data_IF_216466160035
#
_entry.id   IF_216466160035
#
_cell.length_a   1.000
_cell.length_b   1.000
_cell.length_c   1.000
_cell.angle_alpha   90.00
_cell.angle_beta   90.00
_cell.angle_gamma   90.00
#
_symmetry.space_group_name_H-M   'P 1'
#
loop_
_entity.id
_entity.type
_entity.pdbx_description
1 polymer ?
#
# COMPACT_ATOMS: atom_id res chain seq x y z
N UNK A 1 -7.57 -6.09 -12.63
CA UNK A 1 -6.55 -6.89 -12.58
C UNK A 1 -5.35 -6.26 -11.44
N UNK A 2 -5.64 -5.12 -10.42
CA UNK A 2 -5.40 -4.72 -9.42
C UNK A 2 -5.64 -6.07 -7.71
N UNK A 3 -6.75 -6.14 -7.90
CA UNK A 3 -7.08 -7.17 -6.97
C UNK A 3 -6.77 -8.54 -7.14
N UNK A 4 -6.04 -8.76 -8.45
CA UNK A 4 -5.48 -10.14 -8.86
C UNK A 4 -4.11 -9.89 -8.34
N UNK A 5 -3.62 -8.70 -8.88
CA UNK A 5 -2.28 -8.47 -7.97
C UNK A 5 -1.93 -8.29 -7.18
N UNK A 6 -2.84 -7.98 -6.11
CA UNK A 6 -2.82 -7.87 -4.66
C UNK A 6 -3.37 -9.18 -3.90
N UNK A 7 -3.66 -10.05 -4.61
CA UNK A 7 -4.05 -11.60 -4.28
C UNK A 7 -3.69 -12.53 -4.52
N UNK A 8 -2.40 -12.22 -5.58
CA UNK A 8 -1.47 -13.46 -6.12
C UNK A 8 -0.26 -13.30 -4.65
N UNK A 9 0.07 -12.66 -3.80
CA UNK A 9 1.14 -12.65 -2.93
C UNK A 9 0.63 -13.86 -1.59
N UNK A 10 1.88 -15.04 -1.82
CA UNK A 10 1.13 -16.49 -1.14
C UNK A 10 1.43 -15.72 0.46
N UNK A 11 0.53 -15.45 0.83
CA UNK A 11 0.46 -15.06 2.39
C UNK A 11 -1.10 -16.26 3.05
N UNK A 12 -0.79 -16.30 4.46
CA UNK A 12 -2.48 -17.38 4.62
C UNK A 12 -3.06 -16.11 5.28
N UNK A 13 -4.75 -16.51 4.57
CA UNK A 13 -5.90 -15.48 4.82
C UNK A 13 -6.23 -15.99 6.44
N UNK A 14 -6.29 -15.01 7.31
CA UNK A 14 -7.17 -15.69 8.55
C UNK A 14 -8.26 -15.21 7.88
N UNK A 15 -9.06 -16.46 7.31
CA UNK A 15 -10.23 -16.41 7.41
C UNK A 15 -10.71 -17.14 9.07
N UNK A 16 -11.52 -16.17 10.19
CA UNK A 16 -11.95 -17.41 10.73
C UNK A 16 -12.85 -18.26 10.50
N UNK A 17 -13.48 -18.29 9.55
CA UNK A 17 -14.40 -19.18 9.40
C UNK A 17 -13.98 -20.43 8.82
N UNK A 18 -12.71 -20.83 9.37
CA UNK A 18 -12.84 -22.37 8.65
C UNK A 18 -11.95 -23.13 9.87
N UNK A 19 -11.36 -22.48 10.83
CA UNK A 19 -10.22 -23.14 11.72
C UNK A 19 -9.24 -24.16 11.11
N UNK A 20 -8.37 -23.76 10.01
CA UNK A 20 -7.80 -24.18 9.27
C UNK A 20 -6.50 -23.31 9.84
N UNK A 21 -5.85 -23.42 10.48
CA UNK A 21 -4.31 -22.58 11.17
C UNK A 21 -3.51 -23.24 9.88
N UNK A 22 -2.98 -22.16 8.78
CA UNK A 22 -1.97 -23.18 8.11
C UNK A 22 -0.55 -23.21 9.20
N UNK A 23 0.15 -24.24 8.61
CA UNK A 23 0.75 -24.79 9.27
C UNK A 23 2.37 -24.16 9.29
N UNK A 24 2.56 -23.34 8.17
CA UNK A 24 3.32 -22.63 7.98
C UNK A 24 3.65 -21.33 8.05
N UNK A 25 4.66 -20.86 9.21
CA UNK A 25 4.62 -19.17 9.18
C UNK A 25 4.54 -18.60 7.82
N UNK A 26 3.98 -17.60 7.53
CA UNK A 26 3.95 -16.78 6.37
C UNK A 26 5.72 -16.41 5.86
N UNK A 27 6.18 -16.22 4.70
CA UNK A 27 7.54 -15.35 4.59
C UNK A 27 7.29 -14.10 4.97
N UNK A 28 8.24 -13.74 6.02
CA UNK A 28 8.13 -12.20 5.86
C UNK A 28 8.46 -11.60 4.91
N UNK A 29 9.17 -11.48 4.16
CA UNK A 29 9.17 -11.14 2.43
C UNK A 29 7.94 -10.48 2.19
N UNK A 30 7.05 -12.27 2.05
CA UNK A 30 5.56 -12.11 1.31
C UNK A 30 4.76 -11.28 2.27
N UNK A 31 4.84 -11.22 3.37
CA UNK A 31 4.19 -9.87 4.12
C UNK A 31 4.38 -8.80 4.01
N UNK A 32 5.75 -8.28 3.70
CA UNK A 32 6.39 -7.09 3.61
C UNK A 32 5.39 -6.87 1.95
N UNK A 33 5.59 -7.51 1.57
CA UNK A 33 5.47 -7.20 0.04
C UNK A 33 3.76 -7.00 -0.15
N UNK A 34 3.00 -7.78 0.69
CA UNK A 34 1.63 -7.28 0.90
C UNK A 34 1.04 -6.20 1.51
N UNK A 35 1.74 -5.87 2.31
CA UNK A 35 1.58 -4.55 3.26
C UNK A 35 2.09 -3.42 2.21
N UNK A 36 2.96 -3.47 1.50
CA UNK A 36 3.60 -2.42 0.80
C UNK A 36 2.51 -2.29 -0.60
N UNK A 37 2.24 -3.21 -0.59
CA UNK A 37 1.16 -3.03 -2.52
C UNK A 37 -0.22 -2.66 -1.66
N UNK A 38 -0.70 -3.22 -0.98
CA UNK A 38 -2.04 -2.92 -0.25
C UNK A 38 -2.22 -1.59 0.43
N UNK A 39 -0.59 -0.78 0.70
CA UNK A 39 -0.14 0.53 1.20
C UNK A 39 -0.33 1.60 -0.09
N UNK A 40 0.26 0.83 -0.82
CA UNK A 40 0.28 1.70 -1.99
C UNK A 40 -1.04 2.00 -2.51
N UNK A 41 -1.67 1.33 -2.98
CA UNK A 41 -3.15 1.21 -3.54
C UNK A 41 -4.13 1.53 -2.76
N UNK A 42 -4.27 1.76 -1.75
CA UNK A 42 -4.96 2.47 -0.59
C UNK A 42 -4.86 3.39 -0.35
N UNK A 43 -3.32 4.26 -0.74
CA UNK A 43 -2.94 5.40 -0.58
C UNK A 43 -2.85 6.26 -1.91
N UNK A 44 -2.67 5.46 -2.56
CA UNK A 44 -2.07 6.19 -3.93
C UNK A 44 -0.81 7.01 -3.42
N UNK A 45 0.32 6.62 -2.98
CA UNK A 45 1.37 6.78 -2.71
C UNK A 45 2.27 6.76 -3.68
N UNK A 46 3.21 7.53 -3.66
CA UNK A 46 4.33 7.68 -4.84
C UNK A 46 5.15 6.38 -4.37
N UNK A 47 6.19 6.12 -5.21
CA UNK A 47 7.54 4.95 -4.45
C UNK A 47 8.12 5.88 -3.62
N UNK A 48 8.20 7.13 -3.92
CA UNK A 48 9.33 7.88 -2.83
C UNK A 48 8.65 8.07 -1.77
N UNK A 49 7.65 7.97 -1.43
CA UNK A 49 6.31 8.05 -0.36
C UNK A 49 6.21 7.06 0.66
N UNK A 50 6.13 5.68 -0.36
CA UNK A 50 6.02 4.48 0.41
C UNK A 50 7.32 4.17 0.69
N UNK A 51 8.98 4.45 0.12
CA UNK A 51 9.69 3.98 0.34
C UNK A 51 10.40 4.95 1.32
N UNK A 52 9.56 6.06 1.85
CA UNK A 52 9.80 7.46 3.04
C UNK A 52 9.21 6.85 4.09
N UNK A 53 8.04 6.27 4.10
CA UNK A 53 7.14 6.16 5.30
C UNK A 53 7.98 5.31 6.30
N UNK A 54 7.76 6.22 7.48
CA UNK A 54 7.66 5.27 9.18
C UNK A 54 6.81 5.41 9.47
N UNK A 55 7.27 4.30 10.81
CA UNK A 55 6.73 3.37 11.91
C UNK A 55 5.34 4.56 12.11
N UNK A 56 5.56 5.68 12.41
CA UNK A 56 5.16 6.87 12.82
C UNK A 56 3.48 7.74 11.75
N UNK A 57 4.16 7.32 10.78
CA UNK A 57 3.68 7.98 9.71
C UNK A 57 2.22 6.84 9.34
N UNK A 58 1.87 5.60 9.96
CA UNK A 58 0.55 5.13 9.92
C UNK A 58 -0.27 5.05 11.13
N UNK A 59 -1.29 5.15 11.49
CA UNK A 59 -1.83 4.76 12.46
C UNK A 59 -3.12 4.14 12.24
N UNK A 60 -2.56 2.92 12.36
CA UNK A 60 -3.73 1.45 12.04
C UNK A 60 -5.14 1.82 12.70
N UNK A 61 -5.11 1.91 13.70
CA UNK A 61 -5.95 2.08 14.78
C UNK A 61 -7.26 3.03 14.53
N UNK A 62 -6.62 4.51 13.93
CA UNK A 62 -7.20 5.67 13.06
C UNK A 62 -7.68 5.52 11.72
N UNK A 63 -7.03 4.36 11.03
CA UNK A 63 -7.20 4.08 9.85
C UNK A 63 -6.53 5.74 8.97
N UNK A 64 -5.48 6.31 8.99
CA UNK A 64 -4.80 7.01 8.49
C UNK A 64 -3.50 6.66 8.49
N UNK A 65 -2.84 7.58 7.18
CA UNK A 65 -1.36 7.93 6.67
C UNK A 65 -0.98 8.78 6.66
N UNK A 66 0.18 9.25 7.04
CA UNK A 66 0.60 10.60 6.61
C UNK A 66 1.59 10.17 5.54
N UNK A 67 1.65 11.27 3.95
CA UNK A 67 2.48 10.70 3.63
C UNK A 67 2.87 12.14 3.16
N UNK A 68 4.73 11.75 2.55
CA UNK A 68 5.18 13.11 2.86
C UNK A 68 5.46 13.29 1.31
N UNK A 69 5.27 14.36 0.78
CA UNK A 69 5.52 14.78 -0.79
C UNK A 69 6.25 15.48 -0.96
N UNK A 70 6.81 15.77 -2.30
CA UNK A 70 8.06 16.86 -2.62
C UNK A 70 7.39 18.03 -1.94
N UNK A 71 8.96 18.31 -1.60
CA UNK A 71 9.21 19.80 -0.41
C UNK A 71 8.55 19.79 0.49
N UNK A 72 8.74 18.99 1.19
CA UNK A 72 7.81 18.27 3.11
C UNK A 72 6.73 18.72 2.95
N UNK A 73 5.97 18.48 1.55
CA UNK A 73 4.17 18.90 2.20
C UNK A 73 3.69 17.37 2.13
N UNK A 74 3.36 17.60 3.53
CA UNK A 74 1.96 16.24 3.90
C UNK A 74 1.06 16.40 3.90
N UNK A 75 0.52 15.32 3.78
CA UNK A 75 -1.04 14.98 3.37
C UNK A 75 -1.23 13.48 4.41
N UNK A 76 -2.27 13.68 4.58
CA UNK A 76 -3.52 12.65 5.37
C UNK A 76 -4.27 12.07 4.94
N UNK A 77 -4.33 10.39 4.40
CA UNK A 77 -4.83 10.00 3.84
C UNK A 77 -5.06 8.62 4.48
N UNK A 78 -6.83 8.70 4.09
CA UNK A 78 -7.06 7.39 4.65
C UNK A 78 -7.05 6.18 4.41
N UNK A 79 -6.84 4.93 5.48
CA UNK A 79 -6.29 3.47 4.96
C UNK A 79 -7.45 2.77 5.17
N UNK A 80 -7.88 2.09 3.86
CA UNK A 80 -8.86 1.06 4.53
C UNK A 80 -8.55 -0.15 4.97
N UNK A 81 -9.70 -0.75 5.52
CA UNK A 81 -9.57 -2.13 6.09
C UNK A 81 -8.14 -2.88 5.56
N UNK A 82 -8.28 -3.51 4.26
CA UNK A 82 -7.61 -4.48 4.24
C UNK A 82 -6.01 -3.83 4.02
N UNK A 83 -5.75 -2.94 3.66
CA UNK A 83 -4.06 -2.49 4.03
C UNK A 83 -3.94 -2.67 5.63
N UNK A 84 -4.63 -1.98 6.41
CA UNK A 84 -4.27 -2.23 7.77
C UNK A 84 -4.19 -3.51 8.61
N UNK A 85 -4.72 -4.73 7.83
CA UNK A 85 -4.94 -5.44 7.74
C UNK A 85 -3.38 -6.03 7.33
N UNK A 86 -3.15 -5.83 6.84
CA UNK A 86 -1.79 -6.18 5.52
C UNK A 86 -0.73 -5.75 6.58
N UNK A 87 -0.84 -4.60 7.07
CA UNK A 87 -0.14 -3.79 7.75
C UNK A 87 0.55 -4.07 9.06
N UNK A 88 -0.70 -4.74 9.90
CA UNK A 88 -1.12 -5.32 11.28
C UNK A 88 0.11 -6.43 10.90
N UNK A 89 -0.46 -7.68 10.08
CA UNK A 89 0.49 -8.97 10.15
C UNK A 89 1.85 -8.83 9.87
N UNK A 90 1.85 -7.88 8.72
CA UNK A 90 3.44 -7.49 8.45
C UNK A 90 4.59 -6.97 9.82
N UNK A 91 3.78 -6.17 10.38
CA UNK A 91 4.29 -5.59 11.75
C UNK A 91 4.58 -6.57 12.83
N UNK A 92 3.88 -7.03 12.90
CA UNK A 92 4.21 -8.29 14.10
C UNK A 92 4.64 -9.81 13.71
N UNK A 93 4.70 -10.35 12.51
CA UNK A 93 5.19 -11.29 12.04
C UNK A 93 6.59 -11.30 10.83
N UNK A 94 6.01 -10.01 10.42
CA UNK A 94 7.51 -10.51 9.02
C UNK A 94 8.49 -9.02 9.22
N UNK A 95 8.30 -7.68 10.07
CA UNK A 95 9.11 -6.44 10.40
C UNK A 95 10.55 -7.02 11.06
N UNK A 96 9.97 -7.24 12.70
CA UNK A 96 10.54 -8.16 13.13
C UNK A 96 11.38 -8.98 12.72
N UNK A 97 11.28 -9.75 12.14
CA UNK A 97 12.28 -10.79 11.01
C UNK A 97 13.16 -10.40 10.34
N UNK A 98 12.72 -9.12 9.69
CA UNK A 98 13.56 -8.54 8.58
C UNK A 98 14.43 -7.94 9.24
N UNK A 99 14.06 -6.82 10.38
CA UNK A 99 14.83 -6.09 11.31
C UNK A 99 16.46 -6.99 11.85
N UNK A 100 16.04 -7.78 12.49
CA UNK A 100 16.94 -9.09 12.78
C UNK A 100 18.03 -9.38 12.16
N UNK A 101 17.69 -9.00 10.79
CA UNK A 101 19.11 -9.51 9.92
C UNK A 101 19.85 -8.40 9.32
N UNK A 102 19.57 -7.37 10.08
CA UNK A 102 20.16 -5.90 10.09
C UNK A 102 21.99 -6.60 10.83
N UNK A 103 23.07 -6.29 9.83
CA UNK A 103 24.32 -5.98 10.09
C UNK A 103 24.49 -4.55 10.20
N UNK A 104 24.71 -4.24 11.67
CA UNK A 104 25.34 -3.08 12.22
C UNK A 104 23.88 -2.27 12.60
N UNK A 105 23.83 -0.60 12.40
CA UNK A 105 22.91 -0.12 12.99
C UNK A 105 21.55 -0.53 12.83
N UNK A 106 20.81 -0.95 13.28
CA UNK A 106 19.23 -1.29 13.25
C UNK A 106 18.47 -0.24 12.76
N UNK A 107 17.58 -0.31 11.61
CA UNK A 107 16.71 0.78 10.82
C UNK A 107 15.12 0.76 11.91
N UNK A 108 15.38 1.61 12.56
CA UNK A 108 14.04 1.37 13.75
C UNK A 108 12.76 2.38 13.28
N UNK A 109 13.16 3.10 12.13
CA UNK A 109 11.68 4.00 12.09
C UNK A 109 11.19 3.42 10.60
N UNK A 110 11.63 3.06 9.62
CA UNK A 110 11.56 2.34 8.47
C UNK A 110 10.02 1.74 8.68
N UNK A 111 9.42 2.09 8.20
CA UNK A 111 7.74 0.86 7.52
C UNK A 111 8.56 -0.06 7.15
N UNK A 112 8.36 -0.46 5.53
CA UNK A 112 8.94 -0.68 4.74
C UNK A 112 10.72 -1.21 4.83
N UNK A 113 10.96 -2.89 4.81
CA UNK A 113 12.06 -2.74 5.25
C UNK A 113 12.94 -4.20 3.91
N UNK A 114 14.04 -3.90 3.38
CA UNK A 114 14.64 -5.30 2.41
C UNK A 114 14.58 -6.29 3.80
N UNK A 115 15.48 -7.28 2.51
CA UNK A 115 16.31 -8.73 3.05
C UNK A 115 17.26 -8.10 4.30
N UNK A 116 17.82 -7.23 4.07
CA UNK A 116 18.75 -6.88 5.30
C UNK A 116 18.68 -6.19 6.53
N UNK A 117 17.37 -5.87 6.61
CA UNK A 117 16.77 -5.15 7.81
C UNK A 117 17.27 -3.43 7.51
N UNK A 118 16.87 -3.18 6.22
CA UNK A 118 17.73 -1.54 5.85
C UNK A 118 16.58 -1.23 5.18
N UNK A 119 15.92 0.24 4.94
CA UNK A 119 14.78 1.11 4.42
C UNK A 119 15.24 0.20 2.89
N UNK A 120 13.35 0.06 2.26
CA UNK A 120 12.97 -0.34 0.80
C UNK A 120 13.84 0.74 -0.02
N UNK A 121 14.60 0.39 -0.61
CA UNK A 121 14.69 1.05 -2.01
C UNK A 121 13.59 0.92 -3.23
N UNK A 122 13.96 2.09 -3.70
CA UNK A 122 12.98 2.32 -4.88
C UNK A 122 12.87 1.38 -5.92
N UNK A 123 14.12 1.11 -6.33
CA UNK A 123 14.09 -0.20 -7.24
C UNK A 123 13.48 -1.23 -6.46
N UNK A 124 13.81 -1.25 -5.63
CA UNK A 124 13.00 -2.63 -5.01
C UNK A 124 11.79 -2.87 -5.00
N UNK A 125 11.23 -1.68 -5.01
CA UNK A 125 9.28 -1.72 -5.18
C UNK A 125 9.39 -2.23 -6.44
N UNK A 126 9.65 -1.32 -7.52
CA UNK A 126 9.75 -1.81 -8.83
C UNK A 126 9.68 -3.54 -9.19
N UNK A 127 10.96 -3.64 -8.60
CA UNK A 127 11.17 -5.35 -8.53
C UNK A 127 9.89 -6.27 -7.80
N UNK A 128 9.46 -5.71 -6.86
CA UNK A 128 8.16 -6.49 -5.87
C UNK A 128 7.33 -6.08 -7.23
N UNK A 129 6.30 -5.10 -7.46
CA UNK A 129 5.51 -4.63 -8.86
C UNK A 129 5.57 -6.09 -9.31
N UNK A 130 7.00 -5.96 -10.05
CA UNK A 130 7.12 -6.71 -11.36
C UNK A 130 6.80 -8.45 -10.89
N UNK A 131 7.34 -8.94 -9.64
CA UNK A 131 7.05 -9.81 -9.13
C UNK A 131 5.78 -10.55 -8.78
N UNK A 132 5.06 -9.81 -8.59
CA UNK A 132 3.59 -9.81 -7.79
C UNK A 132 2.51 -9.86 -9.44
N UNK A 133 3.38 -9.07 -10.77
CA UNK A 133 2.62 -8.94 -12.03
C UNK A 133 2.57 -10.52 -12.19
N UNK A 134 3.93 -10.93 -12.56
CA UNK A 134 4.08 -12.34 -12.74
C UNK A 134 3.25 -13.41 -12.03
N UNK A 135 3.32 -13.31 -10.70
CA UNK A 135 2.63 -14.24 -10.18
C UNK A 135 1.33 -14.03 -10.48
N UNK A 136 0.64 -13.17 -10.84
CA UNK A 136 -0.92 -12.91 -11.32
C UNK A 136 -1.39 -13.19 -12.80
N UNK A 137 0.02 -13.03 -13.71
CA UNK A 137 -0.29 -13.44 -14.81
C UNK A 137 -0.64 -12.29 -15.33
N UNK A 138 -0.04 -11.60 -15.49
CA UNK A 138 -0.72 -10.14 -15.84
C UNK A 138 0.77 -9.71 -17.26
N UNK A 139 0.00 -9.65 -18.07
CA UNK A 139 1.06 -9.31 -19.65
C UNK A 139 1.36 -8.18 -20.17
N UNK A 140 0.65 -7.18 -18.86
CA UNK A 140 1.23 -5.75 -19.38
C UNK A 140 2.36 -5.31 -18.62
N UNK A 141 3.43 -4.78 -18.84
CA UNK A 141 4.31 -4.04 -17.72
C UNK A 141 3.26 -3.09 -16.82
N UNK A 142 3.95 -3.54 -15.85
CA UNK A 142 3.16 -2.96 -14.60
C UNK A 142 4.36 -1.88 -13.95
N UNK A 143 4.03 -0.68 -13.80
CA UNK A 143 4.69 0.44 -12.96
C UNK A 143 4.06 0.92 -11.64
N UNK A 144 4.80 1.25 -10.84
CA UNK A 144 4.33 1.95 -9.66
C UNK A 144 2.96 3.31 -9.70
N UNK A 145 3.15 3.70 -11.00
CA UNK A 145 1.73 4.45 -11.09
C UNK A 145 0.47 3.50 -11.21
N UNK A 146 1.14 2.31 -11.90
CA UNK A 146 0.06 1.45 -12.27
C UNK A 146 -1.32 1.49 -10.93
N UNK A 147 -0.72 1.17 -9.61
CA UNK A 147 -1.08 1.48 -8.64
C UNK A 147 -2.13 2.39 -7.66
N UNK A 148 -1.17 3.74 -8.67
CA UNK A 148 -1.74 4.87 -8.41
C UNK A 148 -2.66 5.31 -8.84
N UNK A 149 -2.68 5.02 -10.22
CA UNK A 149 -3.28 5.41 -11.28
C UNK A 149 -5.29 4.53 -11.04
N UNK A 150 -4.82 3.19 -10.53
CA UNK A 150 -5.84 2.21 -10.11
C UNK A 150 -6.73 2.97 -8.71
N UNK A 151 -6.25 3.18 -7.92
CA UNK A 151 -6.39 4.09 -6.46
C UNK A 151 -7.33 5.44 -7.56
N UNK A 152 -6.78 6.55 -8.04
CA UNK A 152 -7.86 7.10 -8.49
C UNK A 152 -8.88 6.73 -9.21
N UNK A 153 -8.87 6.25 -10.29
CA UNK A 153 -10.05 5.21 -10.80
C UNK A 153 -11.23 4.75 -10.12
N UNK A 154 -10.54 3.97 -8.99
CA UNK A 154 -11.33 3.48 -8.13
C UNK A 154 -12.33 4.20 -7.21
N UNK A 155 -11.33 5.46 -6.72
CA UNK A 155 -12.30 6.40 -5.77
C UNK A 155 -13.12 6.89 -6.79
N UNK A 156 -12.86 7.42 -8.03
CA UNK A 156 -13.73 8.49 -8.82
C UNK A 156 -15.45 7.24 -9.50
N UNK A 157 -14.91 6.48 -9.69
CA UNK A 157 -15.54 4.87 -9.76
C UNK A 157 -16.77 4.75 -8.44
N UNK A 158 -15.97 5.05 -7.54
CA UNK A 158 -16.71 4.83 -6.03
C UNK A 158 -17.59 6.20 -5.26
N UNK A 159 -17.64 7.05 -6.36
CA UNK A 159 -17.90 8.42 -5.99
C UNK A 159 -17.46 9.99 -6.26
N UNK A 160 -15.98 9.97 -5.63
CA UNK A 160 -15.46 11.06 -5.64
C UNK A 160 -15.11 11.91 -6.95
N UNK A 161 -15.56 13.06 -6.28
CA UNK A 161 -14.88 14.33 -7.13
C UNK A 161 -13.52 14.23 -7.68
N UNK A 162 -13.32 14.75 -8.70
CA UNK A 162 -11.39 15.00 -9.32
C UNK A 162 -11.03 15.92 -8.33
N UNK A 163 -11.44 16.68 -7.75
CA UNK A 163 -10.64 17.95 -6.86
C UNK A 163 -10.31 17.06 -5.44
N UNK A 164 -11.29 16.28 -4.68
CA UNK A 164 -10.80 15.05 -3.58
C UNK A 164 -9.95 14.33 -4.14
N UNK A 165 -9.80 13.78 -4.86
CA UNK A 165 -8.98 12.47 -5.45
C UNK A 165 -7.66 13.24 -5.42
N UNK A 166 -7.74 14.66 -6.22
CA UNK A 166 -6.22 15.68 -6.76
C UNK A 166 -5.61 15.66 -5.21
N UNK A 167 -6.68 15.87 -4.43
CA UNK A 167 -5.96 16.61 -2.71
C UNK A 167 -5.58 15.14 -2.37
N UNK A 168 -6.30 14.30 -2.15
CA UNK A 168 -5.78 12.69 -1.25
C UNK A 168 -4.33 12.67 -2.27
N UNK A 169 -3.72 12.91 -3.36
CA UNK A 169 -3.09 12.68 -4.53
C UNK A 169 -1.66 13.35 -4.38
N UNK A 170 -1.68 14.53 -3.39
CA UNK A 170 -1.12 15.51 -3.55
C UNK A 170 -1.21 16.27 -5.39
N UNK A 171 -1.67 16.62 -6.02
CA UNK A 171 -1.35 16.40 -7.08
C UNK A 171 -1.94 18.25 -7.34
N UNK A 172 -0.64 18.95 -8.01
CA UNK A 172 -0.30 20.51 -8.16
C UNK A 172 -1.12 20.91 -9.29
N UNK A 173 -1.95 20.41 -10.19
CA UNK A 173 -2.59 20.35 -11.27
C UNK A 173 -3.50 19.45 -11.50
N UNK A 174 -5.02 19.96 -12.17
CA UNK A 174 -6.22 18.94 -12.44
C UNK A 174 -5.80 17.88 -13.56
N UNK A 175 -4.90 18.32 -14.35
CA UNK A 175 -4.80 18.00 -15.58
C UNK A 175 -4.84 16.45 -16.19
N UNK A 176 -4.22 15.37 -14.93
CA UNK A 176 -4.17 14.20 -14.85
C UNK A 176 -5.79 13.56 -14.12
N UNK A 177 -6.21 14.24 -13.56
CA UNK A 177 -7.77 13.74 -13.08
C UNK A 177 -9.11 14.17 -13.75
N UNK A 178 -8.77 15.26 -14.04
CA UNK A 178 -9.88 15.90 -15.49
C UNK A 178 -10.91 14.89 -16.38
N UNK A 179 -9.97 13.94 -16.74
CA UNK A 179 -11.12 12.69 -17.72
C UNK A 179 -11.91 11.85 -16.29
N UNK A 180 -12.08 12.07 -15.18
CA UNK A 180 -12.85 11.28 -14.34
C UNK A 180 -14.22 11.92 -14.24
N UNK A 181 -15.32 11.50 -13.82
CA UNK A 181 -16.30 12.39 -13.06
C UNK A 181 -16.71 12.33 -11.68
N UNK A 182 -17.55 13.43 -11.27
CA UNK A 182 -17.98 13.49 -9.91
C UNK A 182 -18.22 12.85 -8.85
N UNK A 183 -17.99 13.08 -7.74
CA UNK A 183 -18.77 12.25 -6.95
C UNK A 183 -18.08 12.90 -5.42
N UNK A 184 -19.54 12.79 -4.35
CA UNK A 184 -19.52 12.69 -3.25
C UNK A 184 -18.01 12.91 -2.24
N UNK A 185 -17.28 13.53 -1.36
CA UNK A 185 -16.36 13.10 -0.32
C UNK A 185 -16.82 12.60 1.03
N UNK A 186 -18.11 12.09 1.28
CA UNK A 186 -18.70 11.46 1.83
C UNK A 186 -18.55 9.95 1.76
N UNK A 187 -19.22 9.43 -0.07
CA UNK A 187 -19.24 8.84 -0.61
C UNK A 187 -17.82 7.63 -0.74
N UNK A 188 -16.73 8.70 -0.74
CA UNK A 188 -15.59 8.35 -1.50
C UNK A 188 -14.71 7.64 0.08
N UNK A 189 -15.38 8.14 1.29
CA UNK A 189 -14.70 7.98 2.88
C UNK A 189 -15.31 6.30 2.55
N UNK A 190 -16.52 6.39 2.47
CA UNK A 190 -17.56 5.06 2.66
C UNK A 190 -17.24 3.93 2.11
N UNK A 191 -17.13 4.13 0.30
CA UNK A 191 -16.29 3.12 -0.29
C UNK A 191 -15.42 2.95 0.10
N UNK A 192 -13.91 3.88 0.61
CA UNK A 192 -12.42 3.51 0.63
C UNK A 192 -12.74 2.47 1.49
N UNK A 193 -13.23 2.71 2.95
CA UNK A 193 -13.46 2.05 4.04
C UNK A 193 -14.19 0.49 3.87
N UNK A 194 -15.08 0.19 2.99
CA UNK A 194 -15.77 -0.48 2.72
C UNK A 194 -15.37 -1.53 1.72
N UNK A 195 -14.44 -1.01 0.24
CA UNK A 195 -13.78 -1.49 -0.36
C UNK A 195 -11.88 -1.62 -0.34
N UNK A 196 -11.61 -2.26 -1.34
CA UNK A 196 -9.99 -2.26 -1.46
C UNK A 196 -9.60 -1.06 -1.56
#
# INVERSE_FOLDING_TARGET
EVARLLDSIPVSQNREHDGVVSEFPDDPVMLRDKALLEFMYATGARVSEACGANLDDVDVDGRIARLMGKGSKQRLVPVGSYACEAIIRYLHAGRPKLESKSKGPVERRALFLNKRGKRLSRQSVWEIIRGAGERAHIDKPLHPHTLRHSFATHLIQGGADVRTVQELLGHASVTTTQIYTHVSPETLIETYLTDR
#
